data_IF_709988162455
#
_entry.id   IF_709988162455
#
_cell.length_a   1.000
_cell.length_b   1.000
_cell.length_c   1.000
_cell.angle_alpha   90.00
_cell.angle_beta   90.00
_cell.angle_gamma   90.00
#
_symmetry.space_group_name_H-M   'P 1'
#
loop_
_entity.id
_entity.type
_entity.pdbx_description
1 polymer ?
#
# COMPACT_ATOMS: atom_id res chain seq x y z
N UNK A 1 -6.35 26.71 -54.94
CA UNK A 1 -6.09 25.77 -53.90
C UNK A 1 -6.51 26.64 -52.84
N UNK A 2 -7.47 26.45 -51.75
CA UNK A 2 -7.84 27.00 -51.12
C UNK A 2 -6.82 26.18 -49.73
N UNK A 3 -6.07 26.73 -48.57
CA UNK A 3 -5.27 25.53 -47.77
C UNK A 3 -6.30 26.01 -46.40
N UNK A 4 -6.77 24.84 -45.84
CA UNK A 4 -7.66 25.29 -44.67
C UNK A 4 -6.84 24.87 -43.42
N UNK A 5 -6.08 25.77 -42.85
CA UNK A 5 -5.52 25.75 -41.72
C UNK A 5 -6.26 25.39 -40.76
N UNK A 6 -6.47 23.67 -39.87
CA UNK A 6 -6.53 23.32 -38.80
C UNK A 6 -5.94 23.49 -37.99
N UNK A 7 -6.02 24.44 -37.17
CA UNK A 7 -5.89 24.64 -35.39
C UNK A 7 -6.28 23.70 -34.54
N UNK A 8 -5.69 22.95 -34.49
CA UNK A 8 -5.64 21.96 -33.43
C UNK A 8 -5.57 22.86 -32.08
N UNK A 9 -6.38 22.85 -31.27
CA UNK A 9 -6.43 23.22 -29.88
C UNK A 9 -5.84 22.66 -29.12
N UNK A 10 -4.97 22.33 -28.65
CA UNK A 10 -4.63 21.54 -27.07
C UNK A 10 -5.85 22.05 -26.19
N UNK A 11 -6.96 21.40 -25.86
CA UNK A 11 -7.24 21.64 -24.63
C UNK A 11 -6.91 21.04 -23.48
N UNK A 12 -5.58 21.89 -22.84
CA UNK A 12 -5.22 21.27 -21.51
C UNK A 12 -6.55 21.54 -21.07
N UNK A 13 -6.88 20.43 -20.43
CA UNK A 13 -7.81 20.77 -19.03
C UNK A 13 -7.16 20.88 -18.30
N UNK A 14 -7.27 22.26 -17.61
CA UNK A 14 -6.85 22.44 -16.06
C UNK A 14 -7.50 21.54 -14.94
N UNK A 15 -7.07 20.39 -15.31
CA UNK A 15 -7.32 19.39 -14.07
C UNK A 15 -7.53 20.78 -12.61
N UNK A 16 -8.49 20.55 -11.80
CA UNK A 16 -8.20 21.80 -10.65
C UNK A 16 -7.06 21.18 -9.99
N UNK A 17 -6.50 21.97 -9.36
CA UNK A 17 -5.63 21.99 -8.70
C UNK A 17 -5.22 20.92 -7.81
N UNK A 18 -5.26 19.77 -7.51
CA UNK A 18 -5.19 19.03 -6.72
C UNK A 18 -4.35 18.88 -5.34
N UNK A 19 -4.20 20.12 -5.05
CA UNK A 19 -3.07 20.94 -3.99
C UNK A 19 -3.47 20.03 -2.69
N UNK A 20 -1.89 19.82 -2.44
CA UNK A 20 -0.84 18.55 -1.18
C UNK A 20 -2.21 18.71 -0.14
N UNK A 21 -2.35 20.40 0.22
CA UNK A 21 -3.31 20.68 1.17
C UNK A 21 -4.59 20.39 1.43
N UNK A 22 -4.85 19.91 0.00
CA UNK A 22 -6.34 19.26 -0.11
C UNK A 22 -6.35 17.89 0.33
N UNK A 23 -5.35 17.07 -0.60
CA UNK A 23 -5.03 15.79 -0.38
C UNK A 23 -5.03 15.31 1.35
N UNK A 24 -3.96 16.14 2.19
CA UNK A 24 -4.33 16.13 2.84
C UNK A 24 -4.83 15.97 4.30
N UNK A 25 -5.48 16.89 3.72
CA UNK A 25 -7.30 17.47 4.78
C UNK A 25 -8.23 16.32 4.46
N UNK A 26 -8.04 15.81 3.05
CA UNK A 26 -8.65 14.17 3.10
C UNK A 26 -8.65 13.41 3.47
N UNK A 27 -7.09 13.12 3.63
CA UNK A 27 -6.38 11.60 4.41
C UNK A 27 -6.87 11.65 6.06
N UNK A 28 -6.47 13.16 6.73
CA UNK A 28 -7.35 13.11 7.65
C UNK A 28 -8.10 12.92 8.46
N UNK A 29 -9.42 13.53 7.40
CA UNK A 29 -10.57 13.02 7.72
C UNK A 29 -11.33 11.38 7.69
N UNK A 30 -10.79 10.93 6.78
CA UNK A 30 -10.73 9.50 6.54
C UNK A 30 -10.37 9.14 7.53
N UNK A 31 -8.92 9.22 7.82
CA UNK A 31 -8.21 9.19 9.58
C UNK A 31 -9.27 9.00 10.73
N UNK A 32 -9.63 10.17 10.63
CA UNK A 32 -10.51 10.88 11.83
C UNK A 32 -11.91 9.87 11.80
N UNK A 33 -12.29 9.72 10.95
CA UNK A 33 -13.56 9.12 10.57
C UNK A 33 -13.60 7.82 10.94
N UNK A 34 -12.67 6.57 11.00
CA UNK A 34 -12.65 5.47 10.62
C UNK A 34 -11.96 5.19 12.10
N UNK A 35 -11.14 6.16 12.89
CA UNK A 35 -10.77 5.88 14.17
C UNK A 35 -11.96 5.90 15.09
N UNK A 36 -13.22 7.01 14.92
CA UNK A 36 -14.33 6.60 15.33
C UNK A 36 -15.51 6.14 14.68
N UNK A 37 -15.04 5.35 13.78
CA UNK A 37 -16.17 4.45 13.16
C UNK A 37 -17.20 4.79 12.33
N UNK A 38 -16.99 6.22 12.04
CA UNK A 38 -17.84 6.68 11.40
C UNK A 38 -18.20 7.17 9.92
N UNK A 39 -18.73 5.74 9.58
CA UNK A 39 -18.49 5.36 7.96
C UNK A 39 -19.17 6.65 7.51
N UNK A 40 -20.31 7.42 7.38
CA UNK A 40 -21.27 8.40 7.06
C UNK A 40 -20.25 9.44 6.79
N UNK A 41 -19.22 9.64 7.49
CA UNK A 41 -18.34 10.73 7.59
C UNK A 41 -17.25 10.23 6.45
N UNK A 42 -16.79 9.31 5.64
CA UNK A 42 -16.07 9.08 4.92
C UNK A 42 -17.13 9.06 3.55
N UNK A 43 -18.28 8.17 4.00
CA UNK A 43 -19.48 8.65 2.51
C UNK A 43 -19.54 10.18 1.84
N UNK A 44 -19.51 11.07 2.80
CA UNK A 44 -19.37 12.93 2.99
C UNK A 44 -17.99 12.93 1.74
N UNK A 45 -16.88 12.37 1.62
CA UNK A 45 -16.23 12.55 0.93
C UNK A 45 -16.70 11.77 -0.51
N UNK A 46 -17.15 10.89 -0.75
CA UNK A 46 -17.76 10.72 -1.55
C UNK A 46 -18.99 10.83 -2.41
N UNK A 47 -19.47 11.57 -2.49
CA UNK A 47 -20.87 12.22 -3.21
C UNK A 47 -21.54 12.29 -4.74
N UNK A 48 -20.02 11.53 -5.69
CA UNK A 48 -20.39 11.21 -6.93
C UNK A 48 -21.01 10.39 -7.02
N UNK A 49 -21.70 11.04 -8.08
CA UNK A 49 -22.79 10.12 -8.88
C UNK A 49 -22.77 8.37 -9.00
N UNK A 50 -21.37 8.68 -9.20
CA UNK A 50 -20.44 7.58 -9.64
C UNK A 50 -19.57 6.84 -8.54
N UNK A 51 -19.48 6.91 -7.35
CA UNK A 51 -18.98 7.00 -6.19
C UNK A 51 -18.86 5.45 -6.17
N UNK A 52 -17.58 5.14 -6.04
CA UNK A 52 -17.43 3.19 -5.38
C UNK A 52 -16.31 3.10 -4.17
N UNK A 53 -17.35 2.28 -3.64
CA UNK A 53 -16.44 1.44 -2.21
C UNK A 53 -16.49 0.28 -2.75
N UNK A 54 -15.03 -0.26 -2.04
CA UNK A 54 -14.18 -1.55 -2.14
C UNK A 54 -13.43 -1.56 -1.11
N UNK A 55 -13.94 -2.84 0.01
CA UNK A 55 -12.92 -3.35 0.80
C UNK A 55 -12.49 -5.04 0.06
N UNK A 56 -11.17 -5.53 0.12
CA UNK A 56 -10.56 -6.39 -0.43
C UNK A 56 -11.10 -6.81 -1.96
N UNK A 57 -11.10 -5.56 -2.88
CA UNK A 57 -11.72 -6.06 -4.58
C UNK A 57 -13.04 -5.97 -4.31
N UNK A 58 -14.00 -6.28 -3.25
CA UNK A 58 -15.63 -5.98 -3.27
C UNK A 58 -16.01 -5.40 -3.21
N UNK A 59 -17.00 -4.89 -3.65
CA UNK A 59 -17.79 -3.65 -3.94
C UNK A 59 -19.00 -3.90 -2.62
N UNK A 60 -18.48 -2.83 -1.43
CA UNK A 60 -19.60 -2.72 0.18
C UNK A 60 -19.91 -1.76 -0.04
N UNK A 61 -20.90 -1.84 0.83
CA UNK A 61 -21.81 -0.58 2.08
C UNK A 61 -20.88 -0.47 3.30
N UNK A 62 -21.04 0.86 3.04
CA UNK A 62 -20.59 1.36 4.63
C UNK A 62 -20.62 1.27 5.38
N UNK A 63 -21.84 0.25 6.04
CA UNK A 63 -22.73 -0.08 7.03
C UNK A 63 -21.99 -0.88 7.75
N UNK A 64 -21.86 -2.13 6.39
CA UNK A 64 -21.25 -3.23 7.24
C UNK A 64 -19.88 -3.37 7.13
N UNK A 65 -19.03 -2.50 5.98
CA UNK A 65 -17.63 -2.66 6.04
C UNK A 65 -16.93 -1.92 7.87
N UNK A 66 -15.86 -2.29 7.30
CA UNK A 66 -14.19 -2.00 8.21
C UNK A 66 -14.20 -0.19 8.91
N UNK A 67 -14.89 0.60 8.03
CA UNK A 67 -15.20 1.73 8.30
C UNK A 67 -16.43 1.99 9.18
N UNK A 68 -17.13 0.82 9.00
CA UNK A 68 -18.30 1.08 10.66
C UNK A 68 -17.77 1.07 12.02
N UNK A 69 -16.98 0.52 12.23
CA UNK A 69 -16.53 0.43 13.50
C UNK A 69 -15.24 0.72 13.67
N UNK A 70 -15.07 1.40 14.62
CA UNK A 70 -14.28 2.28 15.75
C UNK A 70 -12.48 1.30 15.39
N UNK A 71 -11.41 1.83 14.87
CA UNK A 71 -10.31 1.07 15.43
C UNK A 71 -9.53 1.71 15.64
N UNK A 72 -8.83 1.67 17.05
CA UNK A 72 -7.60 1.95 18.11
C UNK A 72 -6.31 2.00 17.16
N UNK A 73 -6.12 3.03 15.93
CA UNK A 73 -4.93 3.30 15.35
C UNK A 73 -3.55 3.39 16.19
N UNK A 74 -2.37 2.50 16.10
CA UNK A 74 -1.26 3.09 16.67
C UNK A 74 -0.56 4.22 15.60
N UNK A 75 -0.27 3.70 14.41
CA UNK A 75 0.46 4.29 13.22
C UNK A 75 -0.51 4.97 12.06
N UNK A 76 -0.60 5.87 11.69
CA UNK A 76 -1.41 5.87 10.46
C UNK A 76 -0.23 7.25 9.42
N UNK A 77 -0.04 6.36 8.06
CA UNK A 77 0.71 6.90 7.13
C UNK A 77 0.25 7.36 5.83
N UNK A 78 -0.04 8.92 5.40
CA UNK A 78 -0.41 8.81 3.91
C UNK A 78 0.73 9.52 3.04
N UNK A 79 0.67 8.84 1.69
CA UNK A 79 1.16 9.86 0.74
C UNK A 79 0.38 10.41 -0.19
N UNK A 80 0.56 11.51 -0.86
CA UNK A 80 -0.12 12.44 -2.00
C UNK A 80 -0.03 12.48 -2.98
N UNK A 81 -0.51 11.94 -4.04
CA UNK A 81 -0.36 12.30 -5.54
C UNK A 81 -0.95 13.42 -6.27
N UNK A 82 -0.47 14.19 -6.34
CA UNK A 82 -0.75 15.40 -6.58
C UNK A 82 -0.87 15.51 -8.69
N UNK A 83 -0.62 14.59 -9.11
CA UNK A 83 -1.19 14.12 -10.18
C UNK A 83 -1.76 13.40 -10.76
N UNK A 84 -2.52 12.61 -9.82
CA UNK A 84 -3.24 11.70 -10.37
C UNK A 84 -4.71 11.81 -9.52
N UNK A 85 -4.42 13.08 -8.24
CA UNK A 85 -5.44 13.46 -7.66
C UNK A 85 -5.82 12.35 -6.34
N UNK A 86 -5.19 11.51 -5.89
CA UNK A 86 -4.67 10.62 -5.11
C UNK A 86 -4.09 10.47 -4.38
N UNK A 87 -4.39 9.45 -2.87
CA UNK A 87 -4.05 9.44 -2.07
C UNK A 87 -3.92 8.02 -1.58
N UNK A 88 -2.52 7.89 -0.99
CA UNK A 88 -2.57 6.29 -0.14
C UNK A 88 -3.10 6.50 1.23
N UNK A 89 -3.41 5.56 2.32
CA UNK A 89 -2.99 5.59 3.82
C UNK A 89 -3.08 4.03 4.42
N UNK A 90 -1.65 3.93 4.67
CA UNK A 90 -1.61 2.79 5.59
C UNK A 90 -2.02 3.35 7.10
N UNK A 91 -2.72 2.10 7.60
CA UNK A 91 -2.89 2.43 9.17
C UNK A 91 -2.63 1.05 9.50
N UNK A 92 -1.93 1.18 10.97
CA UNK A 92 -1.77 -0.55 11.56
C UNK A 92 -2.13 -0.28 13.00
N UNK A 93 -2.85 -0.59 13.53
CA UNK A 93 -3.94 -0.93 14.92
C UNK A 93 -3.30 -2.32 15.23
N UNK A 94 -2.54 -2.39 15.69
CA UNK A 94 -1.93 -3.43 16.43
C UNK A 94 -2.44 -3.52 18.00
N UNK A 95 -2.49 -2.59 18.58
CA UNK A 95 -3.45 -2.01 19.98
C UNK A 95 -4.66 -2.52 20.00
N UNK A 96 -5.58 -2.48 18.53
CA UNK A 96 -6.67 -2.71 18.58
C UNK A 96 -7.41 -3.91 19.09
N UNK A 97 -8.29 -4.48 19.73
CA UNK A 97 -8.78 -5.91 20.02
C UNK A 97 -9.02 -6.47 19.17
N UNK A 98 -9.25 -6.21 17.78
CA UNK A 98 -9.23 -7.10 16.49
C UNK A 98 -7.94 -6.17 15.88
N UNK A 99 -6.92 -6.82 15.98
CA UNK A 99 -5.98 -5.89 15.41
C UNK A 99 -6.19 -5.95 13.26
N UNK A 100 -5.41 -5.38 13.08
CA UNK A 100 -5.56 -4.60 11.47
C UNK A 100 -4.25 -3.96 10.79
N UNK A 101 -3.99 -4.22 9.83
CA UNK A 101 -3.36 -3.51 8.65
C UNK A 101 -4.42 -2.77 7.98
N UNK A 102 -3.91 -2.06 7.22
CA UNK A 102 -5.26 -1.49 6.61
C UNK A 102 -4.30 -0.64 5.44
N UNK A 103 -4.87 -0.44 4.11
CA UNK A 103 -4.24 0.03 2.82
C UNK A 103 -5.37 0.42 2.01
N UNK A 104 -5.13 1.94 2.62
CA UNK A 104 -6.82 2.50 1.37
C UNK A 104 -6.35 3.67 0.69
N UNK A 105 -6.42 3.82 -0.78
CA UNK A 105 -6.46 4.50 -1.73
C UNK A 105 -7.74 5.12 -2.26
N UNK A 106 -7.59 6.56 -2.11
CA UNK A 106 -8.51 7.44 -2.34
C UNK A 106 -8.40 8.31 -3.89
N UNK A 107 -9.17 8.56 -4.46
CA UNK A 107 -8.96 8.85 -6.14
C UNK A 107 -10.04 10.16 -6.01
N UNK A 108 -9.94 11.50 -6.45
CA UNK A 108 -10.96 12.71 -6.21
C UNK A 108 -11.21 13.15 -7.43
N UNK A 109 -12.39 13.82 -8.17
CA UNK A 109 -12.66 14.06 -8.87
C UNK A 109 -12.03 15.59 -9.21
N UNK A 110 -12.53 16.23 -9.90
CA UNK A 110 -12.37 17.62 -10.62
C UNK A 110 -13.17 18.97 -9.30
N UNK A 111 -14.45 18.20 -9.17
CA UNK A 111 -15.36 18.61 -7.91
C UNK A 111 -14.53 18.24 -6.10
N UNK A 112 -13.49 17.61 -6.32
CA UNK A 112 -12.63 17.31 -4.94
C UNK A 112 -13.71 16.41 -4.05
N UNK A 113 -14.44 15.83 -5.14
CA UNK A 113 -15.17 14.51 -4.10
C UNK A 113 -14.66 13.33 -4.90
N UNK A 114 -14.45 12.05 -3.76
CA UNK A 114 -13.79 10.69 -4.18
C UNK A 114 -14.87 10.29 -5.06
N UNK A 115 -14.35 9.89 -5.93
CA UNK A 115 -14.75 8.95 -7.03
C UNK A 115 -14.37 7.48 -6.62
N UNK A 116 -13.55 6.72 -5.95
CA UNK A 116 -13.22 5.71 -5.35
C UNK A 116 -12.48 5.94 -4.18
N UNK A 117 -13.02 4.84 -3.18
CA UNK A 117 -12.28 4.59 -2.08
C UNK A 117 -12.31 3.07 -2.01
N UNK A 118 -10.89 2.69 -1.95
CA UNK A 118 -10.77 1.03 -1.99
C UNK A 118 -9.60 0.73 -1.58
N UNK A 119 -9.96 -0.23 -0.42
CA UNK A 119 -8.92 -0.77 0.77
C UNK A 119 -8.70 -2.21 0.72
N UNK A 120 -7.58 -2.55 1.03
CA UNK A 120 -6.84 -3.88 1.14
C UNK A 120 -7.19 -3.54 2.94
N UNK A 121 -7.96 -4.50 3.64
CA UNK A 121 -8.19 -4.74 4.76
C UNK A 121 -7.75 -5.74 5.26
N UNK A 122 -6.81 -6.02 5.92
CA UNK A 122 -5.94 -7.07 6.27
C UNK A 122 -6.27 -7.70 7.91
N UNK A 123 -6.15 -8.95 8.42
CA UNK A 123 -6.64 -9.58 9.94
C UNK A 123 -6.02 -10.94 9.70
N UNK A 124 -6.80 -11.31 11.04
CA UNK A 124 -6.34 -12.91 11.44
C UNK A 124 -6.65 -13.41 10.48
N UNK A 125 -5.48 -14.42 9.48
CA UNK A 125 -5.67 -15.45 8.70
C UNK A 125 -5.04 -15.17 7.46
N UNK A 126 -4.99 -13.82 7.34
CA UNK A 126 -4.27 -13.39 5.76
C UNK A 126 -2.95 -13.35 5.99
N UNK A 127 -2.06 -13.07 4.75
CA UNK A 127 -0.74 -13.88 4.69
C UNK A 127 0.26 -12.70 5.32
N UNK A 128 0.60 -14.23 5.82
CA UNK A 128 1.45 -14.05 7.28
C UNK A 128 1.25 -13.04 8.16
N UNK A 129 0.00 -12.53 7.98
CA UNK A 129 -0.73 -11.30 9.33
C UNK A 129 0.18 -11.53 10.45
N UNK A 130 0.40 -10.00 11.08
CA UNK A 130 1.39 -10.13 12.63
C UNK A 130 0.87 -8.66 13.17
N UNK A 131 0.27 -7.87 13.22
CA UNK A 131 0.40 -6.18 13.34
C UNK A 131 1.32 -5.73 14.29
N UNK A 132 1.33 -6.52 14.91
CA UNK A 132 2.42 -6.35 16.48
C UNK A 132 3.82 -6.26 15.61
N UNK A 133 4.04 -7.23 14.97
CA UNK A 133 5.17 -7.58 14.27
C UNK A 133 5.41 -6.37 13.48
N UNK A 134 4.54 -6.20 12.47
CA UNK A 134 4.65 -4.77 11.65
C UNK A 134 4.76 -3.18 12.61
N UNK A 135 4.27 -2.96 13.28
CA UNK A 135 4.65 -2.17 13.93
C UNK A 135 5.24 -1.78 14.78
N UNK A 136 6.26 -2.89 14.89
CA UNK A 136 8.01 -3.58 15.98
C UNK A 136 8.56 -2.62 14.53
N UNK A 137 8.12 -3.31 13.44
CA UNK A 137 9.12 -3.29 12.17
C UNK A 137 9.04 -1.45 11.69
N UNK A 138 7.94 -1.46 11.49
CA UNK A 138 7.50 0.46 11.14
C UNK A 138 8.43 1.57 12.05
N UNK A 139 8.22 0.86 13.60
CA UNK A 139 8.68 2.33 14.57
C UNK A 139 10.07 3.21 14.00
N UNK A 140 11.07 2.12 14.01
CA UNK A 140 12.15 2.69 13.48
C UNK A 140 12.68 3.35 12.42
N UNK A 141 11.56 3.14 11.53
CA UNK A 141 11.75 3.63 10.15
C UNK A 141 11.86 5.31 9.85
N UNK A 142 12.73 5.95 9.18
CA UNK A 142 12.24 7.49 9.23
C UNK A 142 11.45 7.63 7.79
N UNK A 143 10.50 8.37 7.24
CA UNK A 143 9.38 8.76 6.51
C UNK A 143 9.26 10.01 6.36
N UNK A 144 10.29 11.14 7.19
CA UNK A 144 9.95 12.45 6.47
C UNK A 144 9.95 13.16 5.60
N UNK A 145 9.77 14.09 4.51
CA UNK A 145 9.84 14.32 3.67
C UNK A 145 11.20 14.87 3.49
N UNK A 146 11.22 14.43 1.76
CA UNK A 146 13.17 14.47 1.28
C UNK A 146 13.44 15.56 1.19
N UNK A 147 14.56 16.32 1.04
CA UNK A 147 14.81 17.52 0.89
C UNK A 147 14.55 17.40 -0.26
N UNK A 148 14.18 18.98 -1.19
CA UNK A 148 13.74 19.30 -2.67
C UNK A 148 15.18 18.93 -3.40
N UNK A 149 16.18 18.91 -3.39
CA UNK A 149 17.35 18.92 -3.85
C UNK A 149 17.88 17.48 -4.29
N UNK A 150 17.36 16.52 -3.40
CA UNK A 150 17.28 15.04 -3.02
C UNK A 150 16.29 14.38 -3.29
N UNK A 151 15.34 14.68 -3.76
CA UNK A 151 13.89 14.33 -4.51
C UNK A 151 14.07 13.71 -5.92
N UNK A 152 13.82 12.53 -5.46
CA UNK A 152 13.89 11.80 -6.91
C UNK A 152 12.57 12.09 -7.44
N UNK A 153 12.51 12.13 -9.12
CA UNK A 153 11.35 12.09 -10.06
C UNK A 153 10.52 11.43 -9.77
N UNK A 154 9.15 12.01 -10.15
CA UNK A 154 7.72 11.13 -9.66
C UNK A 154 8.03 9.75 -10.70
N UNK A 155 8.90 9.73 -12.08
CA UNK A 155 9.02 8.79 -12.90
C UNK A 155 9.85 7.65 -12.34
N UNK A 156 11.17 8.49 -11.71
CA UNK A 156 11.99 7.51 -11.08
C UNK A 156 11.55 6.83 -9.53
N UNK A 157 11.03 7.38 -9.18
CA UNK A 157 9.86 6.51 -8.06
C UNK A 157 8.62 5.64 -8.47
N UNK A 158 8.20 5.92 -9.22
CA UNK A 158 7.23 4.83 -9.39
C UNK A 158 8.13 3.69 -10.14
N UNK A 159 9.17 3.79 -11.24
CA UNK A 159 9.46 2.91 -11.63
C UNK A 159 10.30 2.09 -10.82
N UNK A 160 10.43 2.29 -10.05
CA UNK A 160 10.85 1.20 -8.68
C UNK A 160 9.99 0.30 -7.82
N UNK A 161 8.79 0.80 -7.93
CA UNK A 161 7.37 -0.05 -7.56
C UNK A 161 6.92 -0.73 -8.93
N UNK A 162 7.53 -0.56 -10.33
CA UNK A 162 7.49 -1.36 -11.75
C UNK A 162 8.82 -2.23 -11.53
N UNK A 163 10.00 -2.35 -11.20
CA UNK A 163 11.24 -3.15 -11.20
C UNK A 163 10.50 -4.14 -10.13
N UNK A 164 10.09 -4.02 -9.48
CA UNK A 164 10.02 -4.88 -8.14
C UNK A 164 8.72 -5.69 -8.63
N UNK A 165 7.39 -5.21 -9.17
CA UNK A 165 6.73 -6.70 -9.62
C UNK A 165 6.91 -6.86 -11.12
N UNK A 166 8.13 -6.21 -12.16
CA UNK A 166 8.70 -6.67 -13.06
C UNK A 166 9.23 -7.95 -12.70
N UNK A 167 10.21 -7.83 -11.94
CA UNK A 167 11.16 -8.95 -11.62
C UNK A 167 10.58 -9.91 -11.21
N UNK A 168 8.92 -10.44 -10.80
CA UNK A 168 8.80 -11.59 -10.21
C UNK A 168 8.18 -12.80 -11.39
N UNK A 169 8.07 -12.19 -12.57
CA UNK A 169 8.14 -12.41 -14.07
C UNK A 169 9.27 -13.03 -14.84
N UNK A 170 10.27 -11.51 -14.63
CA UNK A 170 11.67 -11.82 -15.04
C UNK A 170 12.40 -11.39 -14.74
N UNK A 171 13.66 -12.54 -14.46
CA UNK A 171 14.63 -12.61 -13.91
C UNK A 171 16.14 -11.57 -14.27
N UNK A 172 15.84 -10.93 -15.51
CA UNK A 172 17.02 -9.63 -16.18
C UNK A 172 16.30 -8.64 -15.51
N UNK A 173 15.16 -8.26 -14.60
CA UNK A 173 15.17 -6.95 -14.35
C UNK A 173 16.07 -6.99 -12.89
N UNK A 174 16.57 -6.00 -12.71
CA UNK A 174 17.39 -5.87 -11.98
C UNK A 174 16.36 -4.47 -10.73
N UNK A 175 16.52 -4.61 -9.35
CA UNK A 175 15.45 -4.17 -8.68
C UNK A 175 16.59 -3.12 -7.83
N UNK A 176 16.59 -2.31 -7.72
CA UNK A 176 17.94 -1.07 -6.42
C UNK A 176 16.98 -1.16 -5.56
N UNK A 177 17.97 -1.80 -4.46
CA UNK A 177 17.33 -1.38 -2.91
C UNK A 177 18.58 -1.33 -2.39
N UNK A 178 18.21 -0.72 -0.99
CA UNK A 178 19.10 -0.66 -0.30
C UNK A 178 19.16 -1.23 1.74
N UNK A 179 19.56 -0.53 2.18
CA UNK A 179 19.37 -0.99 3.46
C UNK A 179 17.71 -0.78 3.98
N UNK A 180 17.66 -1.15 4.76
CA UNK A 180 17.82 -2.32 5.61
C UNK A 180 17.56 -3.91 4.84
N UNK A 181 17.35 -3.41 3.96
CA UNK A 181 17.19 -5.13 3.44
C UNK A 181 16.28 -5.92 3.89
N UNK A 182 15.24 -5.60 3.80
CA UNK A 182 14.06 -6.46 4.01
C UNK A 182 12.60 -6.24 3.39
N UNK A 183 11.70 -6.68 2.82
CA UNK A 183 10.60 -6.75 3.14
C UNK A 183 9.62 -6.74 4.25
N UNK A 184 8.48 -6.02 4.76
CA UNK A 184 8.12 -6.02 5.66
C UNK A 184 6.75 -6.75 4.85
N UNK A 185 6.70 -8.05 5.50
CA UNK A 185 5.32 -8.98 4.62
C UNK A 185 4.66 -9.42 6.01
N UNK A 186 3.23 -8.96 5.62
CA UNK A 186 2.64 -9.31 7.17
C UNK A 186 2.59 -8.88 8.41
N UNK A 187 3.74 -8.26 8.60
CA UNK A 187 4.50 -8.26 9.86
C UNK A 187 5.61 -9.01 10.33
N UNK A 188 6.00 -9.91 8.74
CA UNK A 188 7.33 -10.33 9.10
C UNK A 188 9.01 -9.70 8.45
N UNK A 189 9.91 -10.00 8.80
CA UNK A 189 10.94 -9.37 7.80
C UNK A 189 11.43 -10.46 6.85
N UNK A 190 10.92 -10.82 5.89
CA UNK A 190 11.47 -10.93 4.70
C UNK A 190 12.57 -11.08 3.95
N UNK A 191 14.00 -10.94 4.36
CA UNK A 191 15.65 -10.37 4.72
C UNK A 191 15.88 -10.54 3.32
N UNK A 192 16.64 -9.98 3.00
CA UNK A 192 17.83 -10.44 1.98
C UNK A 192 19.01 -10.26 2.39
N UNK A 193 19.94 -10.25 1.62
CA UNK A 193 21.30 -10.22 1.73
C UNK A 193 21.78 -8.70 1.44
N UNK A 194 22.42 -8.42 1.86
CA UNK A 194 23.64 -6.88 1.98
C UNK A 194 24.56 -6.86 1.23
N UNK A 195 24.96 -7.05 0.10
CA UNK A 195 26.53 -6.73 -0.59
C UNK A 195 26.97 -4.96 -0.77
N UNK A 196 27.84 -4.82 -0.16
CA UNK A 196 28.00 -3.42 -0.03
C UNK A 196 26.77 -2.43 0.02
N UNK A 197 26.61 -1.52 -0.55
CA UNK A 197 25.41 -0.64 -0.55
C UNK A 197 24.11 -0.87 -1.03
N UNK A 198 24.14 -2.10 -2.13
CA UNK A 198 23.07 -3.12 -2.32
C UNK A 198 22.32 -4.37 -1.51
N UNK A 199 20.99 -4.19 -1.37
CA UNK A 199 20.10 -5.23 -1.05
C UNK A 199 19.93 -6.71 -2.35
N UNK A 200 20.18 -8.09 -1.63
CA UNK A 200 19.80 -8.80 -2.54
C UNK A 200 18.79 -9.38 -2.08
N UNK A 201 17.72 -9.41 -2.84
CA UNK A 201 16.46 -10.53 -2.38
C UNK A 201 16.35 -11.78 -2.91
N UNK A 202 15.27 -12.40 -2.62
CA UNK A 202 14.89 -14.01 -2.93
C UNK A 202 13.72 -13.51 -3.77
N UNK A 203 13.67 -13.92 -4.59
CA UNK A 203 12.31 -13.62 -5.48
C UNK A 203 11.79 -14.65 -6.66
N UNK A 204 10.27 -14.81 -6.52
CA UNK A 204 9.49 -15.59 -7.66
C UNK A 204 10.30 -15.16 -8.86
N UNK A 205 9.88 -15.94 -9.55
CA UNK A 205 10.68 -15.94 -11.44
C UNK A 205 9.30 -16.12 -12.67
N UNK A 206 8.17 -16.81 -11.99
CA UNK A 206 6.59 -17.29 -12.96
C UNK A 206 5.84 -16.02 -13.02
N UNK A 207 5.71 -15.61 -12.09
CA UNK A 207 4.39 -14.42 -11.31
C UNK A 207 4.57 -13.21 -12.44
N UNK A 208 3.25 -12.87 -12.93
CA UNK A 208 2.93 -11.59 -13.58
C UNK A 208 1.75 -11.29 -13.24
N UNK A 209 2.11 -10.02 -12.77
CA UNK A 209 1.18 -8.74 -12.02
C UNK A 209 1.63 -7.14 -12.85
N UNK A 210 0.15 -7.40 -14.04
CA UNK A 210 -0.55 -7.00 -15.16
C UNK A 210 -1.23 -5.63 -14.34
N UNK A 211 -2.09 -5.65 -13.42
CA UNK A 211 -2.97 -4.18 -13.24
C UNK A 211 -2.32 -4.27 -12.17
N UNK A 212 -1.85 -2.54 -12.15
CA UNK A 212 -1.04 -1.80 -11.25
C UNK A 212 -2.12 -0.37 -10.95
N UNK A 213 -2.01 -0.01 -10.28
CA UNK A 213 -2.41 1.19 -9.53
C UNK A 213 -1.49 1.62 -8.82
N UNK A 214 -1.45 3.33 -9.15
CA UNK A 214 -0.44 3.38 -8.15
C UNK A 214 -0.63 4.93 -7.65
N UNK A 215 -0.24 5.22 -6.78
CA UNK A 215 0.11 6.44 -5.99
C UNK A 215 1.34 7.07 -5.42
N UNK A 216 1.86 8.17 -6.45
CA UNK A 216 3.15 8.13 -6.43
C UNK A 216 3.09 9.95 -5.67
N UNK A 217 4.27 9.74 -4.02
CA UNK A 217 4.35 11.00 -3.43
C UNK A 217 6.32 11.61 -3.61
N UNK A 218 6.68 12.53 -4.68
CA UNK A 218 7.95 12.69 -4.43
C UNK A 218 8.35 13.46 -3.52
N UNK A 219 7.40 14.00 -2.70
CA UNK A 219 8.02 14.76 -1.41
C UNK A 219 8.19 13.60 -0.20
N UNK A 220 7.63 12.65 -0.13
CA UNK A 220 7.87 11.70 0.50
C UNK A 220 8.84 10.59 -0.13
N UNK A 221 9.22 10.63 -1.30
CA UNK A 221 9.89 10.11 -2.35
C UNK A 221 9.14 8.23 -2.13
N UNK A 222 8.18 8.75 -1.79
CA UNK A 222 7.00 7.01 -1.92
C UNK A 222 6.38 6.79 -3.12
N UNK A 223 6.04 5.36 -3.46
CA UNK A 223 5.11 4.83 -4.09
C UNK A 223 4.16 3.87 -3.78
N UNK A 224 2.74 3.52 -3.46
CA UNK A 224 2.15 2.49 -3.16
C UNK A 224 1.94 1.77 -4.85
N UNK A 225 1.66 0.28 -4.98
CA UNK A 225 0.58 0.21 -5.88
C UNK A 225 -0.33 -0.94 -5.51
N UNK A 226 -1.30 -0.88 -5.42
CA UNK A 226 -2.68 -1.49 -5.85
C UNK A 226 -2.55 -2.32 -6.71
N UNK A 227 -2.90 -4.27 -6.28
CA UNK A 227 -2.39 -5.16 -7.44
C UNK A 227 -3.78 -5.91 -6.78
N UNK A 228 -3.70 -7.02 -8.19
CA UNK A 228 -4.11 -8.04 -7.92
C UNK A 228 -3.29 -8.68 -7.60
N UNK A 229 -2.87 -9.92 -6.79
CA UNK A 229 -1.52 -10.56 -7.39
C UNK A 229 -2.18 -12.21 -7.30
N UNK A 230 -1.72 -12.67 -8.30
CA UNK A 230 -1.69 -13.96 -8.76
C UNK A 230 -1.05 -14.97 -7.80
N UNK A 231 -2.00 -16.00 -7.57
CA UNK A 231 -1.57 -17.21 -6.35
C UNK A 231 -1.40 -16.28 -5.16
N UNK A 232 -1.34 -15.44 -4.56
CA UNK A 232 -1.52 -15.60 -3.48
C UNK A 232 -2.28 -16.52 -2.42
N UNK A 233 -3.40 -16.72 -2.39
CA UNK A 233 -4.43 -17.43 -2.11
C UNK A 233 -4.35 -18.60 -2.85
N UNK A 234 -3.27 -20.11 -2.13
CA UNK A 234 -3.61 -21.33 -3.28
C UNK A 234 -5.38 -21.75 -3.43
N UNK A 235 -6.20 -21.83 -2.58
CA UNK A 235 -7.24 -21.89 -2.81
C UNK A 235 -7.80 -21.20 -4.06
N UNK A 236 -7.56 -19.95 -4.69
CA UNK A 236 -8.09 -19.20 -5.47
C UNK A 236 -7.10 -19.64 -6.71
N UNK A 237 -6.17 -20.24 -6.98
CA UNK A 237 -5.64 -20.57 -8.26
C UNK A 237 -4.66 -19.60 -8.69
N UNK A 238 -5.09 -18.87 -9.78
CA UNK A 238 -4.30 -18.05 -10.22
C UNK A 238 -5.35 -16.42 -10.40
N UNK A 239 -6.32 -16.64 -9.28
CA UNK A 239 -7.11 -15.38 -9.44
C UNK A 239 -6.37 -14.30 -8.77
N UNK A 240 -6.97 -13.17 -9.09
CA UNK A 240 -5.94 -12.10 -8.47
C UNK A 240 -6.55 -11.80 -7.09
N UNK A 241 -5.26 -12.16 -6.29
CA UNK A 241 -6.44 -11.84 -4.89
C UNK A 241 -5.67 -9.88 -4.24
N UNK A 242 -6.50 -9.11 -3.37
CA UNK A 242 -6.24 -8.04 -2.97
C UNK A 242 -4.76 -8.19 -2.57
N UNK A 243 -4.64 -6.79 -2.73
CA UNK A 243 -2.50 -6.54 -2.20
C UNK A 243 -2.27 -5.69 -2.86
N UNK A 244 -1.42 -4.85 -1.94
CA UNK A 244 -0.99 -3.50 -1.69
C UNK A 244 0.61 -3.79 -1.53
N UNK A 245 1.39 -2.41 -2.01
CA UNK A 245 2.49 -2.81 -1.68
C UNK A 245 3.09 -1.05 -1.52
N UNK A 246 3.66 -0.83 -0.45
CA UNK A 246 3.90 0.43 -0.24
C UNK A 246 5.58 0.84 -0.30
N UNK A 247 6.43 1.40 -1.25
CA UNK A 247 7.89 1.76 -1.04
C UNK A 247 8.40 3.00 -0.73
N UNK A 248 9.32 3.02 0.21
CA UNK A 248 9.73 4.12 0.23
C UNK A 248 11.01 4.02 -0.66
N UNK A 249 11.17 5.39 -1.55
CA UNK A 249 12.43 5.40 -2.44
C UNK A 249 13.36 6.43 -1.71
N UNK A 250 14.87 6.57 -1.59
CA UNK A 250 15.66 7.60 -2.05
C UNK A 250 17.08 7.36 -2.81
N UNK A 251 17.04 8.36 -3.39
CA UNK A 251 18.45 7.65 -4.02
C UNK A 251 18.35 7.16 -5.30
N UNK A 252 17.26 6.85 -5.86
CA UNK A 252 17.00 5.80 -6.59
C UNK A 252 17.06 4.65 -6.51
N UNK A 253 17.32 3.90 -5.16
CA UNK A 253 16.90 2.80 -4.28
C UNK A 253 15.57 2.38 -3.70
N UNK A 254 14.89 1.44 -3.69
CA UNK A 254 13.59 0.96 -2.43
C UNK A 254 14.55 1.04 -1.23
N UNK A 255 14.07 1.53 -0.50
CA UNK A 255 14.94 1.53 1.03
C UNK A 255 13.59 0.61 2.18
N UNK A 256 12.20 1.12 2.13
CA UNK A 256 11.22 0.60 2.93
C UNK A 256 10.35 -0.18 1.87
N UNK A 257 9.80 -1.13 2.15
CA UNK A 257 8.58 -1.92 1.44
C UNK A 257 7.93 -2.68 2.41
N UNK A 258 6.60 -2.18 2.26
CA UNK A 258 5.29 -2.42 3.06
C UNK A 258 4.49 -3.14 2.29
N UNK A 259 3.77 -4.78 3.09
CA UNK A 259 2.87 -5.07 2.18
C UNK A 259 1.30 -5.03 3.16
N UNK A 260 0.05 -4.95 2.48
CA UNK A 260 -0.93 -5.48 3.10
C UNK A 260 -1.71 -6.45 2.07
N UNK A 261 -1.37 -8.03 2.45
CA UNK A 261 -2.44 -8.56 0.83
C UNK A 261 -3.29 -9.78 1.98
N UNK A 262 -5.07 -9.79 1.36
CA UNK A 262 -5.64 -10.22 1.68
C UNK A 262 -6.39 -11.67 1.14
N UNK A 263 -6.54 -12.69 1.75
CA UNK A 263 -6.83 -13.91 1.40
C UNK A 263 -8.27 -14.23 1.70
N UNK A 264 -9.14 -15.08 0.59
CA UNK A 264 -10.44 -15.35 0.97
C UNK A 264 -10.35 -16.48 1.97
N UNK A 265 -9.43 -17.20 2.07
CA UNK A 265 -9.00 -18.01 3.11
C UNK A 265 -8.15 -18.05 4.01
N UNK A 266 -8.46 -18.16 5.65
CA UNK A 266 -7.69 -18.45 6.41
C UNK A 266 -6.38 -18.70 5.72
N UNK A 267 -4.80 -18.49 6.15
CA UNK A 267 -3.51 -19.02 5.84
C UNK A 267 -3.66 -19.41 4.56
N UNK A 268 -4.56 -18.29 3.34
CA UNK A 268 -4.21 -18.56 1.86
C UNK A 268 -4.26 -19.54 1.37
N UNK A 269 -3.80 -21.02 1.79
CA UNK A 269 -4.52 -22.27 1.52
C UNK A 269 -3.09 -22.84 1.65
N UNK A 270 -2.37 -21.89 2.45
CA UNK A 270 -0.80 -22.72 3.13
C UNK A 270 -1.37 -23.49 4.60
N UNK A 271 -2.04 -23.81 5.05
CA UNK A 271 -2.71 -24.48 6.05
C UNK A 271 -2.32 -26.18 5.72
N UNK A 272 -1.22 -26.54 6.20
CA UNK A 272 -0.77 -27.69 5.91
C UNK A 272 0.81 -27.55 5.18
N UNK A 273 1.14 -26.89 4.92
CA UNK A 273 2.56 -26.46 3.82
C UNK A 273 3.59 -26.48 5.41
N UNK A 274 4.81 -26.30 4.99
CA UNK A 274 6.00 -26.33 6.02
C UNK A 274 6.12 -24.69 6.00
N UNK A 275 5.42 -23.42 5.32
CA UNK A 275 5.46 -22.61 5.79
C UNK A 275 4.71 -22.24 6.69
N UNK A 276 2.86 -22.52 6.74
CA UNK A 276 2.23 -23.00 7.76
C UNK A 276 2.49 -23.20 9.30
N UNK A 277 3.37 -24.23 9.23
CA UNK A 277 4.30 -25.36 10.68
C UNK A 277 5.34 -24.73 11.11
N UNK A 278 5.43 -23.25 11.28
CA UNK A 278 6.12 -22.73 12.33
C UNK A 278 5.70 -22.48 13.28
N UNK A 279 5.50 -23.33 14.42
CA UNK A 279 4.87 -22.65 15.54
C UNK A 279 6.11 -21.34 15.88
N UNK A 280 5.37 -20.26 15.55
CA UNK A 280 5.46 -19.13 16.14
C UNK A 280 5.17 -19.02 17.37
N UNK A 281 4.33 -19.85 17.87
CA UNK A 281 3.95 -19.84 19.26
C UNK A 281 5.08 -21.01 20.36
N UNK A 282 6.31 -20.77 20.58
CA UNK A 282 7.34 -21.14 21.92
C UNK A 282 8.72 -21.31 21.24
N UNK A 283 9.65 -20.60 21.37
CA UNK A 283 10.68 -20.08 22.10
C UNK A 283 10.85 -18.55 21.65
N UNK A 284 10.21 -17.96 22.84
CA UNK A 284 10.90 -16.36 23.08
C UNK A 284 10.39 -16.76 24.57
N UNK A 285 11.60 -17.53 25.41
CA UNK A 285 11.23 -17.41 26.82
C UNK A 285 12.28 -16.12 27.14
N UNK A 286 11.79 -14.90 27.68
CA UNK A 286 12.37 -13.80 28.35
C UNK A 286 13.21 -14.12 29.50
N UNK A 287 14.70 -14.30 29.39
CA UNK A 287 15.82 -15.03 30.68
C UNK A 287 15.46 -13.77 31.75
N UNK A 288 14.91 -14.57 32.78
CA UNK A 288 14.93 -13.35 33.69
C UNK A 288 15.55 -12.66 34.44
N UNK A 289 15.52 -11.15 34.23
CA UNK A 289 16.41 -10.26 34.77
C UNK A 289 16.38 -10.52 36.28
N UNK A 290 17.55 -11.21 36.53
CA UNK A 290 18.04 -11.53 37.82
C UNK A 290 18.58 -9.70 38.12
N UNK A 291 18.17 -9.43 39.12
CA UNK A 291 18.36 -8.00 40.42
C UNK A 291 19.57 -8.09 40.79
#
# INVERSE_FOLDING_TARGET
MLHSLIVAGLAATAAADCGRDFLKSATAAYVAAQKAGQSAAVSALGTSANFIFLENNQVTDFKSSTLSKPIKIDVDRSIHDTVQCATFTELIAASNPHPYVIHTRMVFGADHKAALIESIVTDQGDWLFNATGTLELNRPEKWDPIPKEKQDSRAVVQSLGDAYFNRFGNVSVTVPWGAPCYRLEGGLPARGELKGDDCVMVWPSTIIVPYRRYIVDEDLGAVDVFVGFPGLDRTQGQLPMPDSHLFRVEGGKIKYCHTASACVKEGCGLNGTTFGRRDLGLKYRPKPLEF
#
